data_IF_259015703915
#
_entry.id   IF_259015703915
#
_cell.length_a   1.000
_cell.length_b   1.000
_cell.length_c   1.000
_cell.angle_alpha   90.00
_cell.angle_beta   90.00
_cell.angle_gamma   90.00
#
_symmetry.space_group_name_H-M   'P 1'
#
loop_
_entity.id
_entity.type
_entity.pdbx_description
1 polymer ?
#
# COMPACT_ATOMS: atom_id res chain seq x y z
N UNK A 1 -3.62 -7.30 -22.05
CA UNK A 1 -2.58 -5.77 -22.36
C UNK A 1 -2.78 -5.55 -20.56
N UNK A 2 -2.29 -4.16 -20.40
CA UNK A 2 -2.03 -3.61 -19.57
C UNK A 2 -2.86 -2.87 -18.93
N UNK A 3 -3.11 -2.94 -17.44
CA UNK A 3 -4.47 -2.23 -16.99
C UNK A 3 -4.77 -1.10 -17.18
N UNK A 4 -5.56 0.03 -17.51
CA UNK A 4 -5.55 1.58 -17.55
C UNK A 4 -5.48 1.89 -16.29
N UNK A 5 -4.57 3.22 -15.95
CA UNK A 5 -4.29 3.37 -14.50
C UNK A 5 -6.24 4.16 -13.93
N UNK A 6 -6.86 4.13 -14.79
CA UNK A 6 -8.00 4.67 -13.93
C UNK A 6 -8.34 3.28 -13.32
N UNK A 7 -8.94 2.22 -14.38
CA UNK A 7 -9.49 1.28 -13.93
C UNK A 7 -8.78 0.51 -12.11
N UNK A 8 -7.34 0.96 -12.47
CA UNK A 8 -6.80 0.01 -10.79
C UNK A 8 -6.76 1.40 -10.04
N UNK A 9 -7.35 3.07 -10.13
CA UNK A 9 -6.85 3.52 -9.08
C UNK A 9 -8.53 3.40 -8.84
N UNK A 10 -9.73 3.17 -9.49
CA UNK A 10 -10.93 2.65 -9.03
C UNK A 10 -11.08 1.52 -8.37
N UNK A 11 -10.36 0.66 -8.94
CA UNK A 11 -10.23 -0.50 -7.95
C UNK A 11 -9.35 -0.47 -6.65
N UNK A 12 -8.36 0.70 -6.61
CA UNK A 12 -8.09 0.70 -5.35
C UNK A 12 -8.84 1.30 -4.19
N UNK A 13 -9.87 2.15 -4.60
CA UNK A 13 -11.09 2.97 -3.98
C UNK A 13 -11.92 2.30 -3.71
N UNK A 14 -12.17 1.14 -4.50
CA UNK A 14 -13.01 0.06 -4.15
C UNK A 14 -12.46 -1.12 -2.63
N UNK A 15 -11.23 -1.48 -2.79
CA UNK A 15 -10.13 -2.00 -1.69
C UNK A 15 -10.28 -0.99 -0.88
N UNK A 16 -10.70 0.34 -0.63
CA UNK A 16 -9.97 1.37 0.57
C UNK A 16 -8.33 1.07 0.55
N UNK A 17 -7.42 0.87 -0.60
CA UNK A 17 -6.03 0.49 0.00
C UNK A 17 -5.66 2.05 -0.37
N UNK A 18 -4.21 1.85 0.52
CA UNK A 18 -3.69 3.16 0.85
C UNK A 18 -3.02 4.09 -0.35
N UNK A 19 -3.04 3.34 -1.51
CA UNK A 19 -2.93 4.25 -2.87
C UNK A 19 -2.61 3.01 -4.25
N UNK A 20 -2.31 3.34 -5.17
CA UNK A 20 -1.91 2.92 -6.13
C UNK A 20 -0.61 3.52 -6.95
N UNK A 21 0.45 2.28 -7.39
CA UNK A 21 1.45 2.43 -8.44
C UNK A 21 1.99 1.60 -9.10
N UNK A 22 2.12 1.92 -10.24
CA UNK A 22 2.96 0.91 -11.54
C UNK A 22 4.22 0.80 -11.15
N UNK A 23 4.96 -0.45 -10.80
CA UNK A 23 5.86 -0.98 -11.21
C UNK A 23 6.67 -1.85 -12.71
N UNK A 24 8.34 -1.58 -12.44
CA UNK A 24 8.45 -2.91 -13.76
C UNK A 24 9.59 -3.57 -12.80
N UNK A 25 9.48 -4.86 -12.24
CA UNK A 25 10.53 -5.43 -11.94
C UNK A 25 11.80 -5.59 -13.08
N UNK A 26 11.64 -5.31 -14.22
CA UNK A 26 12.32 -5.96 -15.49
C UNK A 26 12.83 -4.87 -15.39
N UNK A 27 12.87 -3.20 -15.64
CA UNK A 27 13.31 -2.14 -15.93
C UNK A 27 13.68 -1.25 -14.72
N UNK A 28 13.40 -2.09 -13.17
CA UNK A 28 13.55 -1.53 -11.97
C UNK A 28 12.53 -0.01 -11.63
N UNK A 29 12.04 0.06 -12.86
CA UNK A 29 10.64 1.29 -12.59
C UNK A 29 9.99 1.07 -11.46
N UNK A 30 9.73 1.96 -10.77
CA UNK A 30 8.99 2.40 -9.68
C UNK A 30 9.21 1.31 -8.57
N UNK A 31 10.26 0.41 -8.23
CA UNK A 31 10.14 -0.08 -7.46
C UNK A 31 10.92 0.17 -6.24
N UNK A 32 11.24 0.90 -5.52
CA UNK A 32 11.69 1.77 -4.42
C UNK A 32 10.89 2.70 -3.82
N UNK A 33 9.83 3.05 -4.91
CA UNK A 33 8.48 3.56 -4.79
C UNK A 33 7.20 2.94 -3.86
N UNK A 34 6.87 1.99 -4.69
CA UNK A 34 6.37 1.07 -3.99
C UNK A 34 6.75 0.24 -2.50
N UNK A 35 7.51 0.38 -2.21
CA UNK A 35 8.88 -0.07 -0.85
C UNK A 35 8.25 1.01 -0.40
N UNK A 36 8.54 2.34 -0.35
CA UNK A 36 8.32 3.21 0.67
C UNK A 36 7.00 4.00 0.15
N UNK A 37 6.02 3.82 -0.04
CA UNK A 37 4.54 3.52 0.07
C UNK A 37 4.37 3.01 0.68
N UNK A 38 4.47 1.42 1.00
CA UNK A 38 4.14 -0.02 1.43
C UNK A 38 4.86 0.69 3.31
N UNK A 39 6.09 1.03 3.26
CA UNK A 39 6.43 1.52 4.70
C UNK A 39 5.77 2.63 5.35
N UNK A 40 5.56 3.59 4.58
CA UNK A 40 4.68 4.44 5.24
C UNK A 40 3.60 4.27 5.22
N UNK A 41 2.43 3.74 4.90
CA UNK A 41 1.06 3.13 5.44
C UNK A 41 1.11 2.12 6.56
N UNK A 42 2.41 1.28 6.47
CA UNK A 42 2.56 0.47 7.76
C UNK A 42 3.02 1.16 8.70
N UNK A 43 3.48 2.84 8.87
CA UNK A 43 3.82 3.52 9.90
C UNK A 43 2.57 4.15 10.52
N UNK A 44 2.26 4.57 9.32
CA UNK A 44 0.72 5.22 9.65
C UNK A 44 -0.32 4.29 10.37
N UNK A 45 -0.26 2.90 10.07
CA UNK A 45 -1.31 2.03 10.29
C UNK A 45 -1.23 1.73 12.41
N UNK A 46 0.30 2.00 12.65
CA UNK A 46 0.90 1.39 13.74
C UNK A 46 0.80 2.76 14.71
N UNK A 47 0.93 4.04 13.94
CA UNK A 47 0.15 5.09 15.46
C UNK A 47 -1.48 5.00 15.66
N UNK A 48 -2.35 4.44 14.67
CA UNK A 48 -3.77 4.40 14.89
C UNK A 48 -4.11 3.03 15.89
N UNK A 49 -3.72 2.23 16.30
CA UNK A 49 -3.68 1.22 16.81
C UNK A 49 -3.47 0.90 18.56
N UNK A 50 -4.47 1.85 19.23
CA UNK A 50 -4.46 1.39 20.54
C UNK A 50 -3.89 0.59 21.08
N UNK A 51 -2.57 0.57 21.80
CA UNK A 51 -2.10 -1.10 22.40
C UNK A 51 -3.14 -0.98 23.33
N UNK A 52 -4.26 -1.72 22.80
CA UNK A 52 -4.68 -2.89 24.25
C UNK A 52 -4.04 -3.90 24.43
N UNK A 53 -3.00 -4.03 25.29
CA UNK A 53 -2.38 -5.45 25.59
C UNK A 53 -3.30 -6.45 25.87
N UNK A 54 -3.12 -7.30 24.59
CA UNK A 54 -3.34 -8.73 25.12
C UNK A 54 -2.69 -9.26 26.47
N UNK A 55 -3.40 -9.36 27.76
CA UNK A 55 -2.33 -9.83 28.51
C UNK A 55 -2.80 -11.41 28.23
N UNK A 56 -1.75 -11.97 27.90
CA UNK A 56 -1.88 -13.57 28.21
C UNK A 56 -2.07 -13.74 30.04
N UNK A 57 -3.17 -14.00 30.32
CA UNK A 57 -2.70 -13.85 31.64
C UNK A 57 -2.21 -15.87 32.11
#
# INVERSE_FOLDING_TARGET
>A
EPVKSDEAKEMGSRINAFGYLECSAKTKEGVREVFELATRAALQAKKTKNKNPCLLL
#
